data_IF_226826628375
#
_entry.id   IF_226826628375
#
_cell.length_a   1.000
_cell.length_b   1.000
_cell.length_c   1.000
_cell.angle_alpha   90.00
_cell.angle_beta   90.00
_cell.angle_gamma   90.00
#
_symmetry.space_group_name_H-M   'P 1'
#
loop_
_entity.id
_entity.type
_entity.pdbx_description
1 polymer ?
#
# COMPACT_ATOMS: atom_id res chain seq x y z
N UNK A 1 5.54 -4.33 17.37
CA UNK A 1 5.97 -2.73 18.12
C UNK A 1 7.03 -2.19 17.57
N UNK A 2 7.03 -1.73 16.50
CA UNK A 2 7.78 -0.36 15.94
C UNK A 2 7.06 0.75 14.96
N UNK A 3 5.62 1.13 14.86
CA UNK A 3 5.23 2.01 14.57
C UNK A 3 5.61 3.71 15.38
N UNK A 4 5.52 4.37 14.17
CA UNK A 4 6.03 5.74 15.09
C UNK A 4 7.36 5.96 14.56
N UNK A 5 7.32 7.03 13.11
CA UNK A 5 8.50 8.21 13.14
C UNK A 5 8.06 8.26 11.66
N UNK A 6 7.12 8.40 11.03
CA UNK A 6 6.62 9.11 9.82
C UNK A 6 5.89 10.41 10.09
N UNK A 7 6.18 10.78 10.26
CA UNK A 7 5.74 12.57 10.32
C UNK A 7 7.27 13.19 10.78
N UNK A 8 7.22 14.12 9.52
CA UNK A 8 7.76 15.36 9.18
C UNK A 8 9.23 15.11 8.41
N UNK A 9 9.51 14.96 7.62
CA UNK A 9 10.32 14.59 6.45
C UNK A 9 9.81 15.57 5.32
N UNK A 10 8.78 16.03 4.96
CA UNK A 10 8.73 16.69 3.67
C UNK A 10 8.41 18.22 3.84
N UNK A 11 7.43 18.31 4.69
CA UNK A 11 7.33 20.02 5.22
C UNK A 11 8.76 20.73 5.51
N UNK A 12 9.79 20.43 5.78
CA UNK A 12 10.99 21.29 6.30
C UNK A 12 12.09 21.41 5.25
N UNK A 13 11.50 20.71 3.67
CA UNK A 13 12.99 21.18 2.94
C UNK A 13 12.30 22.08 2.19
N UNK A 14 11.19 23.50 2.15
CA UNK A 14 11.11 24.35 1.66
C UNK A 14 11.27 25.33 1.82
N UNK A 15 12.26 25.57 2.98
CA UNK A 15 12.41 26.81 3.38
C UNK A 15 13.96 26.71 3.90
N UNK A 16 14.85 26.88 2.95
CA UNK A 16 15.74 28.00 2.52
C UNK A 16 16.62 27.67 1.32
N UNK A 17 16.21 28.57 0.58
CA UNK A 17 17.28 28.99 -0.60
C UNK A 17 17.53 30.06 -0.66
N UNK A 18 18.68 30.38 -0.51
CA UNK A 18 18.70 32.09 -0.66
C UNK A 18 20.43 32.02 -1.10
N UNK A 19 20.66 32.23 -2.17
CA UNK A 19 22.01 32.45 -2.90
C UNK A 19 23.14 33.27 -1.79
N UNK A 20 24.20 32.32 -2.58
CA UNK A 20 25.19 32.87 -2.94
C UNK A 20 26.32 32.05 -3.97
N UNK A 21 27.01 32.30 -4.77
CA UNK A 21 27.86 31.75 -5.95
C UNK A 21 29.03 31.84 -5.26
N UNK A 22 29.92 31.04 -5.27
CA UNK A 22 31.35 31.10 -5.54
C UNK A 22 31.77 29.93 -6.69
N UNK A 23 33.09 29.78 -7.11
CA UNK A 23 33.12 29.02 -8.20
C UNK A 23 34.24 27.83 -7.43
N UNK A 24 34.30 26.78 -8.61
CA UNK A 24 35.12 25.73 -8.64
C UNK A 24 35.46 25.12 -7.66
N UNK A 25 35.60 23.44 -7.69
CA UNK A 25 36.84 22.62 -8.29
C UNK A 25 36.48 21.25 -8.71
N UNK A 26 36.64 20.86 -9.89
CA UNK A 26 36.10 19.24 -9.88
C UNK A 26 36.50 18.31 -8.92
N UNK A 27 35.72 17.88 -7.97
CA UNK A 27 36.24 16.79 -7.43
C UNK A 27 34.99 15.51 -7.88
N UNK A 28 35.70 14.54 -8.13
CA UNK A 28 35.22 12.61 -8.24
C UNK A 28 34.22 12.66 -7.21
N UNK A 29 32.72 12.22 -8.12
CA UNK A 29 31.73 11.99 -7.16
C UNK A 29 32.15 10.99 -6.18
N UNK A 30 31.88 11.48 -4.65
CA UNK A 30 31.64 10.85 -3.46
C UNK A 30 31.05 9.83 -3.55
N UNK A 31 31.29 9.02 -3.40
CA UNK A 31 30.85 7.53 -2.96
C UNK A 31 30.13 7.72 -1.80
N UNK A 32 28.77 8.12 -2.12
CA UNK A 32 27.89 8.32 -0.83
C UNK A 32 27.97 6.10 -0.23
N UNK A 33 28.52 6.10 1.06
CA UNK A 33 28.57 4.73 1.46
C UNK A 33 27.22 4.81 2.22
N UNK A 34 25.85 3.88 1.41
CA UNK A 34 25.08 3.63 1.90
C UNK A 34 25.58 2.16 3.07
N UNK A 35 24.91 2.42 4.11
CA UNK A 35 25.15 1.31 5.26
C UNK A 35 25.03 -0.05 4.80
N UNK A 36 24.21 -0.07 3.98
CA UNK A 36 24.01 -1.50 3.05
C UNK A 36 24.04 -1.35 1.43
N UNK A 37 24.46 -1.94 0.83
CA UNK A 37 25.25 -2.12 -0.10
C UNK A 37 23.85 -2.55 -0.99
N UNK A 38 23.51 -1.71 -2.35
CA UNK A 38 22.46 -2.02 -3.14
C UNK A 38 22.62 -3.35 -3.71
N UNK A 39 21.31 -3.87 -3.82
CA UNK A 39 21.63 -5.08 -5.09
C UNK A 39 22.22 -5.40 -6.23
N UNK A 40 22.95 -6.10 -6.57
CA UNK A 40 23.50 -6.44 -7.97
C UNK A 40 22.74 -5.60 -9.10
N UNK A 41 21.64 -5.93 -9.70
CA UNK A 41 20.96 -5.39 -10.61
C UNK A 41 20.91 -3.71 -10.64
N UNK A 42 20.96 -2.80 -9.78
CA UNK A 42 21.04 -1.16 -9.28
C UNK A 42 22.51 -0.90 -9.34
N UNK A 43 23.78 -1.59 -9.44
CA UNK A 43 24.35 -1.61 -9.89
C UNK A 43 25.13 -1.26 -11.14
N UNK A 44 24.50 -1.73 -12.14
CA UNK A 44 24.44 -1.48 -13.67
C UNK A 44 23.92 0.00 -14.13
N UNK A 45 24.59 0.31 -15.18
CA UNK A 45 24.24 1.59 -15.31
C UNK A 45 22.29 1.75 -15.69
N UNK A 46 22.03 2.65 -15.08
CA UNK A 46 20.76 2.36 -15.44
C UNK A 46 20.44 4.04 -15.57
N UNK A 47 19.26 4.08 -16.56
CA UNK A 47 18.50 5.69 -17.08
C UNK A 47 18.68 6.33 -15.73
N UNK A 48 18.19 6.22 -14.33
CA UNK A 48 17.86 7.04 -13.29
C UNK A 48 18.89 6.42 -12.03
N UNK A 49 19.36 6.66 -11.12
CA UNK A 49 19.80 6.67 -10.21
C UNK A 49 18.78 5.82 -8.92
N UNK A 50 18.73 4.63 -8.46
CA UNK A 50 18.34 4.21 -7.35
C UNK A 50 18.13 4.92 -6.26
N UNK A 51 16.87 5.05 -5.79
CA UNK A 51 16.45 5.82 -4.57
C UNK A 51 15.72 4.82 -3.77
N UNK A 52 16.35 4.65 -2.45
CA UNK A 52 15.81 3.94 -1.31
C UNK A 52 14.55 4.54 -0.49
N UNK A 53 13.68 3.97 -0.88
CA UNK A 53 12.01 4.45 -0.47
C UNK A 53 11.89 4.00 1.10
N UNK A 54 11.91 2.77 1.52
CA UNK A 54 12.07 1.95 2.81
C UNK A 54 12.72 1.05 2.92
N UNK A 55 12.79 0.80 4.19
CA UNK A 55 14.06 -0.58 4.84
C UNK A 55 12.99 -0.71 5.49
N UNK A 56 12.15 -2.16 5.77
CA UNK A 56 11.83 -2.96 7.18
C UNK A 56 12.34 -4.40 7.44
N UNK A 57 12.16 -5.04 8.39
CA UNK A 57 12.36 -6.27 8.37
C UNK A 57 12.24 -7.36 7.52
N UNK A 58 11.58 -7.31 6.65
CA UNK A 58 10.90 -8.42 5.27
C UNK A 58 12.16 -7.78 4.33
N UNK A 59 12.74 -6.52 4.02
CA UNK A 59 13.09 -6.29 2.76
C UNK A 59 13.59 -4.72 2.67
N UNK A 60 14.08 -4.49 1.61
CA UNK A 60 14.22 -2.85 1.07
C UNK A 60 13.65 -2.49 -0.06
N UNK A 61 12.98 -1.58 -0.64
CA UNK A 61 12.36 -1.09 -1.32
C UNK A 61 13.19 0.43 -2.52
N UNK A 62 13.13 -0.12 -3.77
CA UNK A 62 13.71 0.81 -4.23
C UNK A 62 12.98 1.39 -5.17
N UNK A 63 13.18 2.48 -5.57
CA UNK A 63 12.50 3.49 -6.78
C UNK A 63 13.51 3.32 -7.97
N UNK A 64 13.17 3.52 -9.13
CA UNK A 64 14.03 3.13 -10.27
C UNK A 64 13.18 3.06 -11.43
N UNK A 65 13.76 3.20 -12.94
CA UNK A 65 13.45 2.69 -13.64
C UNK A 65 13.35 1.10 -14.59
N UNK A 66 12.67 1.07 -15.30
CA UNK A 66 12.74 -0.49 -16.30
C UNK A 66 13.04 -0.51 -17.31
N UNK A 67 13.95 -0.30 -17.81
CA UNK A 67 14.27 -0.43 -19.97
C UNK A 67 14.70 0.62 -20.18
N UNK A 68 13.10 1.64 -19.84
CA UNK A 68 13.61 2.83 -20.18
C UNK A 68 13.49 3.98 -19.46
N UNK A 69 14.30 5.17 -19.28
CA UNK A 69 13.65 6.37 -18.07
C UNK A 69 12.26 6.42 -17.80
N UNK A 70 11.45 6.57 -18.65
CA UNK A 70 9.99 6.84 -18.70
C UNK A 70 9.10 5.75 -18.23
N UNK A 71 9.69 4.60 -17.96
CA UNK A 71 9.07 3.62 -16.72
C UNK A 71 9.67 3.25 -15.58
N UNK A 72 8.82 3.96 -14.62
CA UNK A 72 9.06 3.81 -13.05
C UNK A 72 8.79 2.57 -12.62
N UNK A 73 9.85 2.20 -12.16
CA UNK A 73 9.53 0.58 -11.70
C UNK A 73 9.54 0.30 -9.71
N UNK A 74 9.48 0.02 -9.45
CA UNK A 74 9.73 -0.13 -7.74
C UNK A 74 10.03 -2.11 -7.63
N UNK A 75 11.64 -1.63 -6.69
CA UNK A 75 12.59 -2.71 -7.00
C UNK A 75 12.42 -3.30 -5.21
N UNK A 76 11.77 -4.42 -4.89
CA UNK A 76 11.63 -5.35 -3.74
C UNK A 76 13.09 -6.08 -3.45
N UNK A 77 13.85 -5.69 -2.56
CA UNK A 77 15.03 -6.52 -2.19
C UNK A 77 14.85 -7.11 -1.00
N UNK A 78 15.18 -8.22 -0.43
CA UNK A 78 15.26 -9.72 0.32
C UNK A 78 16.68 -9.61 0.53
N UNK A 79 17.13 -9.03 1.40
CA UNK A 79 18.65 -9.38 1.74
C UNK A 79 18.45 -10.22 2.52
N UNK A 80 19.76 -11.63 2.47
CA UNK A 80 20.14 -12.70 3.25
C UNK A 80 20.21 -12.14 5.07
N UNK A 81 19.74 -13.03 5.67
CA UNK A 81 19.53 -12.81 7.04
C UNK A 81 20.91 -13.85 8.01
N UNK A 82 22.08 -12.89 8.44
CA UNK A 82 23.01 -13.85 8.92
C UNK A 82 22.92 -14.95 10.36
N UNK A 83 21.19 -14.16 10.87
CA UNK A 83 20.70 -15.10 11.78
C UNK A 83 20.40 -16.46 11.60
N UNK A 84 20.33 -16.62 9.81
CA UNK A 84 19.34 -18.01 9.45
C UNK A 84 20.77 -18.56 8.40
N UNK A 85 20.36 -20.05 8.92
CA UNK A 85 21.64 -21.03 7.65
C UNK A 85 21.46 -20.40 6.46
N UNK A 86 22.59 -20.52 5.59
CA UNK A 86 22.45 -19.90 4.27
C UNK A 86 21.39 -20.87 3.44
N UNK A 87 21.22 -22.33 3.18
CA UNK A 87 20.52 -22.98 2.33
C UNK A 87 19.03 -22.96 2.62
N UNK A 88 18.53 -22.65 4.03
CA UNK A 88 17.22 -22.37 4.90
C UNK A 88 16.67 -21.15 4.53
N UNK A 89 17.30 -19.89 4.40
CA UNK A 89 17.74 -18.63 3.92
C UNK A 89 17.26 -18.18 2.62
N UNK A 90 18.00 -19.25 1.77
CA UNK A 90 18.35 -19.13 0.42
C UNK A 90 16.63 -19.98 -0.04
N UNK A 91 16.47 -20.65 0.44
CA UNK A 91 15.12 -21.45 0.28
C UNK A 91 13.64 -20.93 0.47
N UNK A 92 14.07 -20.25 2.08
CA UNK A 92 13.21 -18.84 2.39
C UNK A 92 12.82 -17.91 1.28
N UNK A 93 13.62 -16.93 0.98
CA UNK A 93 13.11 -16.12 0.49
C UNK A 93 13.04 -16.30 -1.20
N UNK A 94 13.26 -17.57 -2.05
CA UNK A 94 13.10 -17.89 -3.11
C UNK A 94 11.75 -18.05 -2.78
N UNK A 95 11.38 -19.39 -1.97
CA UNK A 95 9.61 -19.36 -1.61
C UNK A 95 8.96 -17.35 -1.59
N UNK A 96 9.54 -17.06 -1.25
CA UNK A 96 8.32 -15.91 -0.70
C UNK A 96 8.51 -14.84 -2.27
N UNK A 97 9.64 -14.86 -2.46
CA UNK A 97 9.39 -13.67 -3.81
C UNK A 97 8.69 -14.85 -5.18
N UNK A 98 8.93 -15.85 -5.49
CA UNK A 98 7.64 -16.26 -5.98
C UNK A 98 6.49 -16.70 -6.00
N UNK A 99 6.31 -16.84 -4.14
CA UNK A 99 4.95 -16.86 -4.45
C UNK A 99 4.09 -15.40 -4.40
N UNK A 100 4.98 -14.18 -4.08
CA UNK A 100 4.15 -12.79 -3.96
C UNK A 100 4.36 -12.57 -5.70
N UNK A 101 4.81 -12.44 -6.91
CA UNK A 101 4.88 -12.79 -8.12
C UNK A 101 4.04 -13.43 -8.70
N UNK A 102 4.15 -14.56 -8.36
CA UNK A 102 3.06 -15.87 -9.05
C UNK A 102 1.30 -14.77 -8.43
N UNK A 103 1.35 -14.34 -7.06
CA UNK A 103 -0.49 -14.00 -6.99
C UNK A 103 -0.34 -12.59 -7.78
N UNK A 104 0.42 -11.75 -7.81
CA UNK A 104 0.26 -10.46 -8.50
C UNK A 104 0.06 -11.01 -10.14
N UNK A 105 0.80 -11.58 -10.76
CA UNK A 105 0.09 -12.47 -11.96
C UNK A 105 -0.97 -12.52 -12.08
N UNK A 106 -1.21 -13.26 -10.83
CA UNK A 106 -2.89 -14.21 -10.90
C UNK A 106 -3.51 -13.06 -11.21
N UNK A 107 -3.52 -12.46 -9.85
CA UNK A 107 -4.42 -11.24 -9.49
C UNK A 107 -4.79 -10.09 -10.84
N UNK A 108 -3.70 -10.03 -11.76
CA UNK A 108 -3.76 -8.93 -12.54
C UNK A 108 -4.41 -10.16 -13.55
N UNK A 109 -4.25 -11.04 -14.02
CA UNK A 109 -4.78 -11.73 -15.24
C UNK A 109 -6.15 -11.71 -14.97
N UNK A 110 -6.85 -11.86 -13.94
CA UNK A 110 -8.02 -12.00 -13.47
C UNK A 110 -9.10 -10.45 -13.08
N UNK A 111 -8.32 -9.81 -13.28
CA UNK A 111 -8.66 -8.03 -13.61
C UNK A 111 -8.85 -7.27 -12.20
N UNK A 112 -7.68 -8.00 -11.32
CA UNK A 112 -7.63 -6.72 -10.04
C UNK A 112 -6.70 -5.76 -10.49
N UNK A 113 -6.70 -4.58 -9.75
CA UNK A 113 -5.77 -3.41 -9.75
C UNK A 113 -4.17 -4.08 -8.60
N UNK A 114 -3.57 -4.66 -9.38
CA UNK A 114 -1.79 -4.82 -8.56
C UNK A 114 -1.25 -4.45 -9.65
N UNK A 115 0.13 -4.17 -8.78
CA UNK A 115 1.28 -3.62 -9.81
C UNK A 115 1.69 -4.96 -10.74
N UNK A 116 1.71 -4.80 -12.03
CA UNK A 116 2.74 -5.61 -12.86
C UNK A 116 4.23 -5.93 -12.00
N UNK A 117 4.03 -7.43 -12.76
CA UNK A 117 5.51 -7.53 -12.59
C UNK A 117 6.48 -7.43 -13.82
N UNK A 118 7.15 -7.25 -13.48
CA UNK A 118 8.21 -6.54 -14.67
C UNK A 118 9.78 -7.69 -14.89
N UNK A 119 9.86 -8.14 -13.43
CA UNK A 119 11.69 -8.85 -13.58
C UNK A 119 11.31 -9.74 -11.98
N UNK A 120 12.11 -10.85 -12.26
CA UNK A 120 12.09 -11.56 -11.00
C UNK A 120 13.39 -12.40 -10.83
N UNK A 121 14.22 -12.53 -10.09
CA UNK A 121 15.41 -12.90 -9.33
C UNK A 121 15.49 -13.64 -7.97
N UNK A 122 14.71 -14.74 -8.28
CA UNK A 122 14.60 -15.54 -7.10
C UNK A 122 15.73 -15.76 -6.12
N UNK A 123 16.79 -15.75 -7.00
CA UNK A 123 18.00 -16.16 -6.42
C UNK A 123 18.80 -15.16 -6.24
N UNK A 124 18.88 -13.82 -6.69
CA UNK A 124 19.30 -12.84 -6.00
C UNK A 124 18.34 -12.09 -5.10
N UNK A 125 17.17 -12.88 -5.38
CA UNK A 125 16.59 -11.91 -3.63
C UNK A 125 15.65 -10.89 -3.69
N UNK A 126 15.32 -10.99 -5.63
CA UNK A 126 14.60 -9.51 -5.88
C UNK A 126 13.32 -9.13 -6.81
N UNK A 127 12.38 -8.63 -6.43
CA UNK A 127 11.24 -8.73 -7.06
C UNK A 127 10.86 -7.23 -7.68
N UNK A 128 10.99 -6.93 -9.19
CA UNK A 128 10.86 -5.98 -9.59
C UNK A 128 9.14 -5.62 -10.62
N UNK A 129 8.48 -4.95 -9.93
CA UNK A 129 7.14 -4.77 -10.13
C UNK A 129 6.88 -3.29 -10.80
N UNK A 130 6.38 -2.66 -11.06
CA UNK A 130 5.30 -1.04 -11.47
C UNK A 130 5.18 -0.47 -10.27
N UNK A 131 5.69 0.45 -10.42
CA UNK A 131 5.70 1.96 -9.69
C UNK A 131 4.19 1.91 -9.60
N UNK A 132 3.45 2.13 -8.22
CA UNK A 132 2.10 2.68 -8.40
C UNK A 132 2.00 4.11 -8.01
N UNK A 133 1.91 4.74 -8.91
CA UNK A 133 1.51 6.54 -9.21
C UNK A 133 0.35 6.22 -7.89
N UNK A 134 0.46 7.70 -7.27
CA UNK A 134 -0.51 8.35 -6.21
C UNK A 134 -0.03 7.87 -5.01
N UNK A 135 -1.24 8.53 -3.85
CA UNK A 135 -1.03 8.10 -2.32
C UNK A 135 -0.96 6.59 -1.96
N UNK A 136 -0.81 6.47 -0.82
CA UNK A 136 -1.18 5.33 0.10
C UNK A 136 -2.67 5.90 0.66
N UNK A 137 -4.24 4.90 0.48
CA UNK A 137 -5.47 5.25 0.79
C UNK A 137 -4.89 5.80 2.06
N UNK A 138 -4.10 5.37 3.27
CA UNK A 138 -4.14 5.67 4.67
C UNK A 138 -3.98 6.89 4.57
N UNK A 139 -2.96 7.61 3.58
CA UNK A 139 -2.85 9.15 3.62
C UNK A 139 -3.94 10.57 3.44
N UNK A 140 -3.87 9.70 1.92
CA UNK A 140 -5.93 10.45 1.47
C UNK A 140 -6.82 10.85 2.65
N UNK A 141 -7.08 9.25 3.51
CA UNK A 141 -8.00 9.53 4.68
C UNK A 141 -7.50 10.29 5.50
N UNK A 142 -6.96 10.64 5.68
CA UNK A 142 -6.01 10.87 6.91
C UNK A 142 -6.13 12.86 6.71
N UNK A 143 -5.66 13.04 5.28
CA UNK A 143 -5.40 14.55 5.13
C UNK A 143 -7.06 15.33 4.70
N UNK A 144 -7.95 14.47 4.14
CA UNK A 144 -9.27 14.59 4.20
C UNK A 144 -10.02 14.90 5.19
N UNK A 145 -9.74 13.80 6.59
CA UNK A 145 -10.17 13.61 8.04
C UNK A 145 -9.48 14.84 8.48
N UNK A 146 -7.86 15.40 8.29
CA UNK A 146 -7.45 16.46 9.20
C UNK A 146 -7.56 17.72 8.94
N UNK A 147 -7.94 18.04 7.65
CA UNK A 147 -8.69 19.58 7.38
C UNK A 147 -9.83 19.84 8.11
N UNK A 148 -10.54 18.36 8.53
CA UNK A 148 -11.79 19.09 9.69
C UNK A 148 -11.53 19.61 10.82
N UNK A 149 -10.07 19.35 11.38
CA UNK A 149 -9.76 19.84 12.69
C UNK A 149 -9.77 20.89 12.70
N UNK A 150 -9.19 22.01 11.91
CA UNK A 150 -8.64 23.27 11.72
C UNK A 150 -9.47 24.06 11.29
N UNK A 151 -10.72 23.72 10.63
CA UNK A 151 -11.87 24.54 10.40
C UNK A 151 -13.08 24.90 11.66
N UNK A 152 -13.40 24.04 12.80
CA UNK A 152 -13.83 24.14 13.71
C UNK A 152 -15.38 25.00 13.71
N UNK A 153 -15.80 24.66 12.79
CA UNK A 153 -17.08 24.99 11.91
C UNK A 153 -17.95 24.08 12.30
N UNK A 154 -18.86 24.34 13.00
CA UNK A 154 -20.26 23.56 12.55
C UNK A 154 -20.55 23.39 11.37
N UNK A 155 -20.19 22.11 10.69
CA UNK A 155 -21.08 22.30 9.19
C UNK A 155 -22.60 22.13 9.02
N UNK A 156 -23.33 22.80 8.44
CA UNK A 156 -24.50 22.31 8.56
C UNK A 156 -25.18 20.98 8.34
N UNK A 157 -26.00 20.64 8.48
CA UNK A 157 -26.12 18.66 8.49
C UNK A 157 -26.46 18.15 7.45
N UNK A 158 -26.86 19.27 6.21
CA UNK A 158 -26.38 18.64 5.00
C UNK A 158 -25.31 19.10 3.48
N UNK A 159 -24.86 19.75 4.32
CA UNK A 159 -22.73 20.31 3.57
C UNK A 159 -22.28 18.55 4.36
N UNK A 160 -22.14 18.30 5.49
CA UNK A 160 -22.15 17.50 6.32
C UNK A 160 -22.30 16.22 5.60
N UNK A 161 -23.90 16.07 4.91
CA UNK A 161 -23.74 14.62 4.31
C UNK A 161 -23.31 14.70 3.17
N UNK A 162 -23.34 15.85 1.98
CA UNK A 162 -22.84 15.26 0.96
C UNK A 162 -21.00 14.83 1.01
N UNK A 163 -20.15 15.97 2.00
CA UNK A 163 -18.98 15.63 1.60
C UNK A 163 -18.74 14.07 2.83
N UNK A 164 -19.67 13.97 3.40
CA UNK A 164 -19.84 12.32 3.54
C UNK A 164 -19.48 11.39 2.52
N UNK A 165 -20.32 11.46 1.71
CA UNK A 165 -20.72 10.97 0.34
C UNK A 165 -18.99 10.55 -0.53
N UNK A 166 -17.99 11.54 -0.68
CA UNK A 166 -17.03 11.20 -1.21
C UNK A 166 -16.29 9.99 -0.17
N UNK A 167 -16.15 10.17 0.96
CA UNK A 167 -15.83 9.31 2.22
C UNK A 167 -16.14 8.07 2.15
N UNK A 168 -17.88 7.59 1.73
CA UNK A 168 -18.83 6.48 1.80
C UNK A 168 -18.14 5.90 -0.03
N UNK A 169 -18.21 6.76 -1.10
CA UNK A 169 -17.80 6.14 -2.11
C UNK A 169 -16.39 5.49 -2.19
N UNK A 170 -15.43 6.24 -0.94
CA UNK A 170 -13.89 5.56 -1.31
C UNK A 170 -13.99 4.20 -0.49
N UNK A 171 -14.91 3.86 1.10
CA UNK A 171 -14.92 2.86 1.26
C UNK A 171 -15.20 1.66 0.73
N UNK A 172 -16.80 1.73 -0.23
CA UNK A 172 -17.26 1.54 -1.32
C UNK A 172 -16.39 0.69 -2.19
N UNK A 173 -14.95 1.37 -2.91
CA UNK A 173 -14.22 0.93 -4.04
C UNK A 173 -13.43 0.01 -2.78
N UNK A 174 -13.43 0.75 -1.72
CA UNK A 174 -12.02 -0.23 -1.14
C UNK A 174 -12.66 -1.63 -0.80
N UNK A 175 -14.07 -1.89 -0.54
CA UNK A 175 -15.04 -2.96 -0.37
C UNK A 175 -14.91 -4.07 -1.62
N UNK A 176 -15.29 -3.21 -2.62
CA UNK A 176 -15.21 -4.13 -4.18
C UNK A 176 -13.76 -4.23 -4.72
N UNK A 177 -12.57 -3.42 -4.56
CA UNK A 177 -11.35 -4.27 -4.76
C UNK A 177 -11.13 -5.41 -4.10
N UNK A 178 -10.94 -5.23 -2.76
CA UNK A 178 -11.18 -6.50 -1.66
C UNK A 178 -12.03 -7.49 -2.05
N UNK A 179 -13.38 -7.11 -2.65
CA UNK A 179 -14.17 -8.69 -2.95
C UNK A 179 -13.72 -8.98 -4.79
N UNK A 180 -13.27 -8.21 -5.67
CA UNK A 180 -12.39 -8.37 -6.47
C UNK A 180 -11.53 -9.58 -6.48
N UNK A 181 -10.26 -9.38 -5.50
CA UNK A 181 -9.99 -9.74 -4.89
C UNK A 181 -9.89 -11.61 -4.53
N UNK A 182 -10.71 -11.67 -3.80
CA UNK A 182 -11.19 -12.50 -3.20
C UNK A 182 -12.26 -13.60 -4.14
N UNK A 183 -12.73 -12.89 -5.33
CA UNK A 183 -13.20 -13.59 -6.16
C UNK A 183 -12.29 -14.40 -7.30
N UNK A 184 -11.03 -14.13 -7.27
CA UNK A 184 -9.69 -14.91 -7.51
C UNK A 184 -9.53 -16.21 -6.64
N UNK A 185 -9.38 -15.70 -5.72
CA UNK A 185 -9.23 -16.92 -4.86
C UNK A 185 -8.34 -16.75 -3.90
N UNK A 186 -7.53 -15.68 -3.84
CA UNK A 186 -6.53 -15.33 -3.42
C UNK A 186 -7.06 -14.72 -1.85
N UNK A 187 -6.08 -14.58 -1.10
CA UNK A 187 -6.46 -13.80 0.41
C UNK A 187 -5.21 -12.85 0.38
N UNK A 188 -5.06 -11.79 1.00
CA UNK A 188 -4.04 -10.82 0.97
C UNK A 188 -3.22 -11.14 2.18
N UNK A 189 -3.59 -11.43 3.49
CA UNK A 189 -3.21 -12.01 4.46
C UNK A 189 -2.18 -10.81 5.36
N UNK A 190 -2.50 -9.44 4.40
CA UNK A 190 -2.48 -8.40 5.56
C UNK A 190 -2.82 -7.03 4.87
N UNK A 191 -3.98 -7.20 4.90
CA UNK A 191 -4.79 -6.15 4.21
C UNK A 191 -5.05 -4.91 5.57
N UNK A 192 -4.25 -3.47 4.84
CA UNK A 192 -4.54 -2.66 5.46
C UNK A 192 -4.48 -1.01 4.68
N UNK A 193 -5.06 -0.27 5.20
CA UNK A 193 -5.43 1.18 4.57
C UNK A 193 -3.78 1.47 3.84
N UNK A 194 -2.78 1.19 4.39
CA UNK A 194 -1.01 1.68 4.12
C UNK A 194 -0.84 0.61 2.86
N UNK A 195 -1.46 -0.60 2.73
CA UNK A 195 -1.42 -1.80 1.78
C UNK A 195 -2.56 -1.32 0.14
N UNK A 196 -2.87 -0.16 0.07
CA UNK A 196 -3.92 0.29 -0.91
C UNK A 196 -3.13 1.71 -1.62
N UNK A 197 -3.51 1.85 -2.36
CA UNK A 197 -2.84 2.99 -3.14
C UNK A 197 -3.95 3.66 -3.73
N UNK A 198 -4.23 4.71 -3.71
CA UNK A 198 -5.10 5.48 -4.82
C UNK A 198 -4.30 6.48 -6.00
N UNK A 199 -4.54 5.63 -7.19
CA UNK A 199 -3.92 6.24 -8.67
C UNK A 199 -4.64 6.87 -9.28
N UNK A 200 -4.09 8.28 -9.41
CA UNK A 200 -4.89 9.38 -9.95
C UNK A 200 -5.51 8.37 -11.38
N UNK A 201 -6.63 8.83 -11.76
CA UNK A 201 -7.19 8.80 -12.71
C UNK A 201 -7.37 9.90 -13.66
N UNK A 202 -7.46 9.90 -15.27
CA UNK A 202 -7.30 10.52 -16.30
C UNK A 202 -8.44 12.10 -15.73
N UNK A 203 -9.56 11.33 -15.25
CA UNK A 203 -10.78 12.32 -15.01
C UNK A 203 -10.75 13.39 -13.86
N UNK A 204 -9.72 12.77 -12.59
CA UNK A 204 -9.39 13.31 -11.38
C UNK A 204 -8.43 14.35 -11.60
N UNK A 205 -7.73 14.25 -13.09
CA UNK A 205 -6.34 15.27 -13.57
C UNK A 205 -6.61 16.56 -13.98
N UNK A 206 -8.60 16.30 -14.28
CA UNK A 206 -9.33 17.62 -15.21
C UNK A 206 -9.54 18.74 -14.16
N UNK A 207 -9.27 19.88 -15.05
CA UNK A 207 -9.47 21.57 -13.70
C UNK A 207 -10.88 21.66 -13.39
N UNK A 208 -11.76 21.10 -13.93
CA UNK A 208 -13.28 20.71 -13.64
C UNK A 208 -13.55 20.76 -12.29
N UNK A 209 -12.85 20.33 -11.16
CA UNK A 209 -13.36 20.24 -9.92
C UNK A 209 -12.09 20.25 -8.89
N UNK A 210 -12.25 21.99 -8.29
CA UNK A 210 -11.42 22.46 -7.35
C UNK A 210 -12.35 21.88 -5.91
N UNK A 211 -11.56 20.73 -5.34
CA UNK A 211 -12.30 20.50 -3.84
C UNK A 211 -11.66 19.25 -3.00
N UNK A 212 -11.87 19.44 -1.97
CA UNK A 212 -11.46 18.76 -0.83
C UNK A 212 -11.54 17.17 -0.83
N UNK A 213 -12.82 16.56 -1.83
CA UNK A 213 -12.83 14.97 -1.89
C UNK A 213 -11.91 14.66 -3.15
N UNK A 214 -11.34 15.58 -4.02
CA UNK A 214 -9.95 15.08 -4.78
C UNK A 214 -9.20 13.95 -4.03
N UNK A 215 -8.83 14.36 -3.45
CA UNK A 215 -7.43 13.62 -2.31
C UNK A 215 -8.14 12.16 -2.55
N UNK A 216 -9.37 11.53 -2.10
CA UNK A 216 -10.15 10.61 -1.94
C UNK A 216 -10.31 9.89 -3.35
N UNK A 217 -10.20 10.61 -4.92
CA UNK A 217 -10.60 10.22 -5.90
C UNK A 217 -9.52 9.46 -6.74
N UNK A 218 -9.76 8.66 -7.32
CA UNK A 218 -9.08 7.56 -7.88
C UNK A 218 -9.29 6.12 -7.94
N UNK A 219 -8.22 5.00 -8.60
CA UNK A 219 -8.38 3.64 -8.34
C UNK A 219 -7.62 3.12 -7.19
N UNK A 220 -8.11 1.79 -6.96
CA UNK A 220 -7.62 1.75 -5.98
C UNK A 220 -6.92 0.11 -6.45
N UNK A 221 -5.29 0.31 -6.22
CA UNK A 221 -4.57 -0.88 -6.71
C UNK A 221 -3.93 -1.45 -5.30
N UNK A 222 -3.76 -2.94 -4.77
CA UNK A 222 -3.51 -2.90 -3.82
C UNK A 222 -2.00 -3.57 -4.35
N UNK A 223 -1.59 -3.42 -2.97
CA UNK A 223 0.15 -3.66 -2.44
C UNK A 223 0.63 -4.35 -1.58
N UNK A 224 1.88 -4.85 -1.87
CA UNK A 224 2.44 -5.98 -1.01
C UNK A 224 2.21 -7.06 -0.53
N UNK A 225 1.64 -8.42 -1.78
CA UNK A 225 0.98 -9.45 -1.16
C UNK A 225 2.25 -10.33 -0.99
N UNK A 226 3.33 -9.85 -0.02
CA UNK A 226 4.05 -10.82 0.63
C UNK A 226 3.85 -12.37 1.73
N UNK A 227 2.56 -11.89 2.34
CA UNK A 227 1.65 -12.45 2.79
C UNK A 227 0.56 -13.30 2.24
N UNK A 228 0.20 -13.42 0.99
CA UNK A 228 -0.85 -13.90 0.32
C UNK A 228 -1.00 -14.96 0.32
N UNK A 229 -2.26 -15.79 0.16
CA UNK A 229 -2.33 -16.81 0.19
C UNK A 229 -3.30 -17.39 -1.04
N UNK A 230 -3.10 -18.62 -1.83
CA UNK A 230 -4.26 -18.89 -2.65
C UNK A 230 -4.92 -19.69 -1.43
N UNK A 231 -6.58 -19.41 -1.30
CA UNK A 231 -7.30 -19.97 -0.49
C UNK A 231 -8.78 -19.87 -1.15
N UNK A 232 -9.73 -20.77 -0.61
CA UNK A 232 -10.85 -20.78 -0.85
C UNK A 232 -11.95 -20.59 0.43
N UNK A 233 -11.09 -20.45 1.37
CA UNK A 233 -11.72 -21.02 2.98
C UNK A 233 -12.47 -19.56 3.04
N UNK A 234 -13.80 -19.58 3.14
CA UNK A 234 -14.55 -18.20 4.06
C UNK A 234 -13.86 -17.80 5.05
N UNK A 235 -12.87 -18.51 6.40
CA UNK A 235 -12.50 -18.34 7.64
C UNK A 235 -11.00 -17.39 7.06
N UNK A 236 -10.11 -17.53 6.32
CA UNK A 236 -9.44 -16.67 5.69
C UNK A 236 -9.76 -16.07 5.36
N UNK A 237 -10.76 -15.78 4.25
CA UNK A 237 -11.31 -14.20 3.68
C UNK A 237 -12.01 -13.35 5.12
N UNK A 238 -12.32 -14.16 5.99
CA UNK A 238 -12.82 -13.59 6.81
C UNK A 238 -11.99 -12.80 7.95
N UNK A 239 -11.39 -13.54 7.84
CA UNK A 239 -9.74 -12.95 8.73
C UNK A 239 -9.23 -11.37 8.40
N UNK A 240 -9.51 -11.60 6.91
CA UNK A 240 -8.44 -10.92 6.13
C UNK A 240 -9.57 -9.42 6.18
N UNK A 241 -10.67 -9.73 6.29
CA UNK A 241 -11.87 -8.39 6.50
C UNK A 241 -11.26 -8.06 7.68
N UNK A 242 -11.49 -8.90 8.56
CA UNK A 242 -11.49 -8.31 10.23
C UNK A 242 -10.04 -7.54 10.68
N UNK A 243 -8.62 -7.66 9.47
CA UNK A 243 -7.81 -7.58 9.67
C UNK A 243 -7.85 -5.61 9.15
N UNK A 244 -8.50 -5.73 8.25
CA UNK A 244 -8.59 -4.70 7.53
C UNK A 244 -9.46 -3.46 8.54
N UNK A 245 -11.07 -4.05 9.15
CA UNK A 245 -11.39 -3.74 10.12
C UNK A 245 -10.98 -2.75 11.39
N UNK A 246 -9.93 -3.88 11.40
CA UNK A 246 -9.21 -3.19 13.15
C UNK A 246 -8.12 -2.28 12.48
N UNK A 247 -7.65 -2.55 11.31
CA UNK A 247 -6.29 -1.33 10.72
C UNK A 247 -7.28 0.10 10.54
N UNK A 248 -8.80 -0.18 10.31
CA UNK A 248 -9.58 1.14 10.29
C UNK A 248 -9.70 1.85 11.73
N UNK A 249 -10.03 1.08 12.84
CA UNK A 249 -10.54 1.38 14.32
C UNK A 249 -8.99 1.91 14.76
N UNK A 250 -7.86 1.32 14.34
CA UNK A 250 -6.44 1.90 14.76
C UNK A 250 -6.02 2.85 13.77
N UNK A 251 -6.18 3.19 13.03
CA UNK A 251 -5.32 4.54 12.17
C UNK A 251 -6.46 5.58 11.98
N UNK A 252 -8.17 5.10 11.67
CA UNK A 252 -8.49 6.67 11.07
C UNK A 252 -10.47 6.29 11.83
N UNK A 253 -9.96 6.37 13.65
CA UNK A 253 -11.31 6.13 14.53
C UNK A 253 -12.69 6.68 13.65
N UNK A 254 -12.10 8.17 13.19
CA UNK A 254 -13.59 8.76 13.08
C UNK A 254 -14.42 8.28 11.35
N UNK A 255 -14.04 6.93 10.84
CA UNK A 255 -13.95 6.54 9.70
C UNK A 255 -14.73 5.08 9.96
N UNK A 256 -14.21 4.40 11.53
CA UNK A 256 -14.78 3.41 12.03
C UNK A 256 -16.00 2.93 12.00
N UNK A 257 -17.30 4.24 11.63
CA UNK A 257 -18.49 3.46 11.97
C UNK A 257 -18.76 3.93 10.33
N UNK A 258 -18.10 4.16 8.90
CA UNK A 258 -18.79 3.79 7.90
C UNK A 258 -17.68 2.58 7.50
N UNK A 259 -17.53 1.69 8.30
CA UNK A 259 -16.85 0.35 7.46
C UNK A 259 -18.05 -0.78 7.04
N UNK A 260 -19.33 -0.50 7.60
CA UNK A 260 -20.24 -1.07 7.03
C UNK A 260 -20.47 -0.69 5.36
N UNK A 261 -19.71 -0.03 5.20
CA UNK A 261 -19.94 0.71 3.34
C UNK A 261 -18.58 -0.04 2.74
N UNK A 262 -17.84 -0.77 3.28
CA UNK A 262 -16.37 -1.64 2.93
C UNK A 262 -17.27 -2.95 2.65
N UNK A 263 -18.24 -3.32 3.76
CA UNK A 263 -18.87 -4.85 3.76
C UNK A 263 -20.29 -4.49 2.50
N UNK A 264 -20.74 -3.53 2.18
CA UNK A 264 -21.78 -2.78 1.03
C UNK A 264 -20.77 -2.99 -0.13
N UNK A 265 -19.85 -2.70 -0.51
CA UNK A 265 -18.97 -3.05 -1.72
C UNK A 265 -18.57 -4.18 -2.15
N UNK A 266 -18.26 -4.70 -0.92
CA UNK A 266 -17.95 -6.25 -0.59
C UNK A 266 -18.42 -7.10 -1.08
N UNK A 267 -19.65 -7.07 -0.56
CA UNK A 267 -20.91 -7.81 -0.88
C UNK A 267 -21.41 -8.02 -2.68
N UNK A 268 -21.01 -6.63 -3.03
CA UNK A 268 -21.66 -5.89 -4.49
C UNK A 268 -20.53 -6.59 -5.79
N UNK A 269 -19.35 -6.77 -4.99
CA UNK A 269 -17.90 -6.99 -5.96
C UNK A 269 -17.88 -8.77 -5.84
N UNK A 270 -18.31 -9.79 -4.60
CA UNK A 270 -18.04 -10.87 -4.72
C UNK A 270 -19.58 -11.77 -3.73
N UNK A 271 -20.20 -12.84 -5.00
CA UNK A 271 -20.98 -13.89 -4.76
C UNK A 271 -21.55 -14.17 -3.87
N UNK A 272 -20.24 -14.76 -2.77
CA UNK A 272 -20.08 -15.77 -1.67
C UNK A 272 -19.71 -14.68 -0.50
N UNK A 273 -20.35 -13.33 -0.50
CA UNK A 273 -19.65 -12.15 0.35
C UNK A 273 -20.51 -12.73 1.87
N UNK A 274 -21.87 -13.19 1.41
CA UNK A 274 -22.93 -13.31 2.99
C UNK A 274 -22.08 -14.66 3.31
N UNK A 275 -21.63 -15.77 2.89
CA UNK A 275 -20.91 -16.95 4.02
C UNK A 275 -19.99 -15.85 4.56
N UNK A 276 -19.02 -15.18 3.77
CA UNK A 276 -17.63 -15.08 4.52
C UNK A 276 -18.12 -13.95 5.41
N UNK A 277 -19.36 -12.96 4.98
CA UNK A 277 -19.51 -11.80 6.71
C UNK A 277 -20.00 -12.60 7.41
N UNK A 278 -21.07 -13.59 7.49
CA UNK A 278 -21.25 -14.65 8.63
C UNK A 278 -20.33 -15.02 9.03
N UNK A 279 -19.55 -15.61 8.56
CA UNK A 279 -17.73 -16.07 9.41
C UNK A 279 -17.18 -14.88 9.76
N UNK A 280 -17.20 -13.51 9.07
CA UNK A 280 -16.30 -12.72 10.06
C UNK A 280 -17.44 -12.20 11.31
N UNK A 281 -18.40 -12.30 11.73
CA UNK A 281 -19.09 -12.35 13.31
C UNK A 281 -18.41 -13.10 13.93
N UNK A 282 -18.36 -14.29 13.42
CA UNK A 282 -18.15 -15.36 14.28
C UNK A 282 -16.28 -15.22 14.96
N UNK A 283 -15.57 -14.66 13.64
CA UNK A 283 -14.01 -13.95 13.95
C UNK A 283 -13.99 -12.83 14.81
N UNK A 284 -15.30 -11.89 14.75
CA UNK A 284 -15.39 -10.31 15.57
C UNK A 284 -15.25 -10.95 16.84
N UNK A 285 -16.42 -12.13 17.38
CA UNK A 285 -16.45 -12.41 18.87
C UNK A 285 -15.46 -13.10 19.47
N UNK A 286 -14.30 -13.90 18.73
CA UNK A 286 -13.03 -14.45 18.99
C UNK A 286 -12.01 -13.58 18.92
N UNK A 287 -11.49 -12.49 18.31
CA UNK A 287 -10.60 -11.58 18.10
C UNK A 287 -11.14 -10.56 19.81
N UNK A 288 -12.47 -10.61 19.54
CA UNK A 288 -12.97 -9.73 21.16
C UNK A 288 -12.16 -10.53 22.43
N UNK A 289 -12.17 -11.70 22.67
CA UNK A 289 -12.37 -12.65 23.53
C UNK A 289 -10.28 -12.06 24.08
N UNK A 290 -10.02 -12.24 22.53
CA UNK A 290 -8.72 -11.92 23.00
C UNK A 290 -7.57 -10.15 23.42
N UNK A 291 -8.49 -9.59 23.31
CA UNK A 291 -8.50 -8.37 23.75
C UNK A 291 -8.55 -8.03 25.22
N UNK A 292 -9.38 -8.99 25.26
CA UNK A 292 -9.95 -9.10 26.79
C UNK A 292 -8.98 -9.18 27.86
N UNK A 293 -7.80 -10.10 27.24
CA UNK A 293 -6.55 -10.52 28.24
C UNK A 293 -5.10 -9.70 28.37
N UNK A 294 -5.11 -8.42 27.60
CA UNK A 294 -4.48 -7.78 27.35
C UNK A 294 -4.66 -6.42 28.90
#
# INVERSE_FOLDING_TARGET
MLRCLLTNLETYAKRKISFTMTAATTSAPSTVEHEFPPPKVLLYPSSTAPQLITQGAEGRLYKTTYLFPSIPCALKYRPPKPYRHPTLDARLTRARILAEARVLVKCRRDGVPVPAVYCVDEGAGWLMMEWVEGVPVRMGINEWLGERVRDGEEVEEEEGREQKGALVDLMRRIGDAVGRLHKTGVVHGDLTTSNMMLRPTRESSGERGGGRDKVLEGDIVLIDFGLATQSTSEEDRAVDLYVLERAFGSTHPRAESLFDEVLNGYRAAFKQAGQVLKKLEDVRMRGRKRSMLG
#
